data_IF_027134838986
#
_entry.id   IF_027134838986
#
_cell.length_a   1.000
_cell.length_b   1.000
_cell.length_c   1.000
_cell.angle_alpha   90.00
_cell.angle_beta   90.00
_cell.angle_gamma   90.00
#
_symmetry.space_group_name_H-M   'P 1'
#
loop_
_entity.id
_entity.type
_entity.pdbx_description
1 polymer ?
#
# COMPACT_ATOMS: atom_id res chain seq x y z
N UNK A 1 -39.94 33.72 -39.63
CA UNK A 1 -38.61 32.68 -40.30
C UNK A 1 -37.96 33.49 -40.76
N UNK A 2 -36.65 33.61 -39.78
CA UNK A 2 -35.36 33.70 -39.48
C UNK A 2 -34.55 33.62 -40.74
N UNK A 3 -33.40 34.40 -40.75
CA UNK A 3 -32.44 34.45 -41.57
C UNK A 3 -31.48 33.37 -41.99
N UNK A 4 -31.06 33.47 -42.94
CA UNK A 4 -29.91 32.24 -43.10
C UNK A 4 -28.77 32.28 -42.62
N UNK A 5 -27.82 31.63 -41.51
CA UNK A 5 -26.49 31.96 -41.54
C UNK A 5 -25.60 31.48 -41.97
N UNK A 6 -24.64 31.91 -42.63
CA UNK A 6 -23.26 31.55 -43.53
C UNK A 6 -22.36 30.76 -42.75
N UNK A 7 -21.65 29.98 -43.00
CA UNK A 7 -20.37 28.95 -43.00
C UNK A 7 -18.96 30.44 -42.45
N UNK A 8 -18.74 30.43 -41.29
CA UNK A 8 -17.39 30.63 -41.22
C UNK A 8 -16.24 29.90 -41.48
N UNK A 9 -15.15 30.29 -42.87
CA UNK A 9 -14.42 29.90 -43.20
C UNK A 9 -13.27 30.09 -42.59
N UNK A 10 -11.88 28.85 -42.58
CA UNK A 10 -10.66 29.14 -42.92
C UNK A 10 -9.54 29.71 -42.16
N UNK A 11 -8.94 29.27 -41.06
CA UNK A 11 -7.54 29.59 -40.05
C UNK A 11 -7.07 30.27 -42.11
N UNK A 12 -6.18 31.10 -41.49
CA UNK A 12 -4.19 30.94 -41.35
C UNK A 12 -3.94 31.35 -40.99
N UNK A 13 -2.51 30.66 -40.12
CA UNK A 13 -1.27 30.91 -39.07
C UNK A 13 -0.53 29.89 -39.01
N UNK A 14 0.50 29.95 -38.78
CA UNK A 14 1.72 30.18 -39.74
C UNK A 14 2.89 28.90 -39.47
N UNK A 15 3.56 29.00 -40.36
CA UNK A 15 4.98 28.12 -40.58
C UNK A 15 5.83 28.30 -39.51
N UNK A 16 6.50 27.36 -38.32
CA UNK A 16 7.79 27.86 -38.03
C UNK A 16 8.62 27.08 -38.39
N UNK A 17 9.97 27.80 -38.75
CA UNK A 17 10.83 26.21 -39.23
C UNK A 17 11.68 25.64 -38.17
N UNK A 18 12.02 24.13 -38.68
CA UNK A 18 13.09 23.69 -38.26
C UNK A 18 14.40 24.22 -38.57
N UNK A 19 15.34 23.80 -37.73
CA UNK A 19 17.18 23.70 -38.18
C UNK A 19 17.45 22.00 -37.41
N UNK A 20 18.06 21.36 -38.24
CA UNK A 20 18.66 20.64 -38.64
C UNK A 20 20.00 20.66 -37.90
N UNK A 21 20.97 19.83 -36.59
CA UNK A 21 22.10 19.44 -36.86
C UNK A 21 23.30 19.72 -36.34
N UNK A 22 24.53 19.48 -36.02
CA UNK A 22 25.08 17.95 -36.24
C UNK A 22 25.38 16.81 -35.20
N UNK A 23 25.40 15.61 -35.48
CA UNK A 23 26.54 14.72 -35.08
C UNK A 23 27.93 14.85 -35.02
N UNK A 24 28.19 14.56 -33.77
CA UNK A 24 29.78 14.22 -33.99
C UNK A 24 29.88 13.30 -32.71
N UNK A 25 29.44 11.97 -33.17
CA UNK A 25 31.02 10.78 -33.70
C UNK A 25 31.98 10.46 -31.76
N UNK A 26 31.82 9.83 -31.48
CA UNK A 26 32.60 8.53 -30.60
C UNK A 26 33.88 8.52 -31.30
N UNK A 27 35.44 8.45 -30.31
CA UNK A 27 36.07 7.06 -30.31
C UNK A 27 35.98 6.37 -28.96
N UNK A 28 35.43 5.02 -28.56
CA UNK A 28 36.27 3.78 -27.74
C UNK A 28 38.01 4.05 -27.32
N UNK A 29 37.86 3.88 -26.03
CA UNK A 29 39.02 3.10 -25.99
C UNK A 29 38.98 2.83 -23.95
N UNK A 30 38.37 1.49 -23.52
CA UNK A 30 39.17 0.96 -22.76
C UNK A 30 40.18 1.10 -21.16
N UNK A 31 39.68 1.00 -20.41
CA UNK A 31 40.13 -0.05 -19.53
C UNK A 31 39.15 -0.43 -18.62
N UNK A 32 39.59 -1.39 -17.74
CA UNK A 32 39.19 -2.97 -17.27
C UNK A 32 38.78 -2.48 -15.72
N UNK A 33 37.48 -2.96 -15.14
CA UNK A 33 37.14 -2.90 -13.77
C UNK A 33 37.84 -4.21 -12.95
N UNK A 34 38.73 -4.16 -12.50
CA UNK A 34 39.02 -4.67 -11.52
C UNK A 34 38.48 -4.48 -10.34
N UNK A 35 37.64 -5.01 -9.53
CA UNK A 35 36.96 -5.52 -7.94
C UNK A 35 38.18 -4.80 -7.08
N UNK A 36 37.40 -5.01 -6.01
CA UNK A 36 37.54 -5.68 -4.56
C UNK A 36 36.17 -5.42 -4.32
N UNK A 37 35.75 -7.04 -4.35
CA UNK A 37 34.91 -7.95 -3.45
C UNK A 37 34.44 -6.89 -1.80
N UNK A 38 33.64 -6.02 -1.96
CA UNK A 38 32.55 -5.42 -1.05
C UNK A 38 31.54 -6.72 -0.90
N UNK A 39 31.70 -7.14 0.03
CA UNK A 39 30.26 -8.47 0.47
C UNK A 39 29.34 -7.72 0.61
N UNK A 40 28.40 -8.51 0.00
CA UNK A 40 26.76 -8.52 0.43
C UNK A 40 26.58 -8.03 1.26
N UNK A 41 25.91 -7.05 1.76
CA UNK A 41 25.54 -6.94 2.84
C UNK A 41 24.02 -7.53 2.59
N UNK A 42 23.77 -8.33 3.19
CA UNK A 42 22.36 -9.42 3.12
C UNK A 42 20.87 -8.69 2.87
N UNK A 43 20.11 -8.88 2.45
CA UNK A 43 18.68 -8.68 2.44
C UNK A 43 18.31 -8.31 4.40
N UNK A 44 18.32 -7.93 4.50
CA UNK A 44 16.98 -7.05 6.28
C UNK A 44 15.88 -7.97 6.09
N UNK A 45 16.00 -9.11 6.59
CA UNK A 45 14.78 -9.81 7.12
C UNK A 45 14.08 -8.82 6.99
N UNK A 46 12.44 -9.48 6.58
CA UNK A 46 11.53 -8.64 6.84
C UNK A 46 11.03 -9.01 8.35
N UNK A 47 10.91 -7.77 8.89
CA UNK A 47 10.37 -8.37 10.74
C UNK A 47 9.65 -8.57 11.13
N UNK A 48 9.86 -9.82 11.40
CA UNK A 48 9.53 -10.71 12.11
C UNK A 48 8.06 -10.74 12.78
N UNK A 49 6.70 -11.01 12.36
CA UNK A 49 5.56 -10.43 13.39
C UNK A 49 5.87 -10.92 14.88
N UNK A 50 6.10 -9.82 15.64
CA UNK A 50 5.97 -9.96 16.96
C UNK A 50 5.58 -11.25 17.36
N UNK A 51 6.18 -11.65 18.52
CA UNK A 51 5.21 -12.84 18.70
C UNK A 51 4.40 -12.40 19.18
N UNK A 52 3.05 -13.09 19.23
CA UNK A 52 1.63 -12.75 19.75
C UNK A 52 2.36 -12.39 21.20
N UNK A 53 2.08 -11.14 21.37
CA UNK A 53 1.91 -10.46 22.78
C UNK A 53 0.52 -11.25 23.71
N UNK A 54 1.04 -12.21 24.82
CA UNK A 54 0.35 -13.00 25.24
C UNK A 54 -0.94 -12.03 26.00
N UNK A 55 -2.14 -12.02 25.64
CA UNK A 55 -3.52 -11.66 26.17
C UNK A 55 -3.22 -11.44 27.71
N UNK A 56 -3.39 -10.54 28.35
CA UNK A 56 -4.13 -10.36 29.63
C UNK A 56 -5.20 -9.80 29.59
N UNK A 57 -5.91 -11.11 30.23
CA UNK A 57 -7.54 -10.87 30.06
C UNK A 57 -7.76 -12.76 29.81
N UNK A 58 -9.52 -12.87 29.94
CA UNK A 58 -10.06 -14.16 29.45
C UNK A 58 -10.61 -13.51 27.85
N UNK A 59 -9.61 -14.29 26.93
CA UNK A 59 -10.24 -14.46 25.67
C UNK A 59 -11.31 -14.50 25.53
N UNK A 60 -11.82 -13.79 24.25
CA UNK A 60 -13.40 -13.51 23.80
C UNK A 60 -12.99 -14.84 22.80
N UNK A 61 -14.67 -15.06 22.72
CA UNK A 61 -15.11 -16.55 21.61
C UNK A 61 -14.43 -15.43 19.86
N UNK A 62 -14.78 -13.98 19.83
CA UNK A 62 -14.20 -13.43 18.82
C UNK A 62 -13.08 -13.40 18.53
N UNK A 63 -11.85 -13.09 19.76
CA UNK A 63 -10.77 -13.11 19.78
C UNK A 63 -10.05 -14.45 18.92
N UNK A 64 -10.56 -16.00 19.56
CA UNK A 64 -9.93 -16.60 19.14
C UNK A 64 -10.18 -17.19 17.82
N UNK A 65 -11.44 -16.76 17.55
CA UNK A 65 -11.54 -16.82 15.82
C UNK A 65 -11.33 -16.02 15.05
N UNK A 66 -10.89 -15.26 15.36
CA UNK A 66 -9.56 -14.37 15.10
C UNK A 66 -8.41 -14.48 14.20
N UNK A 67 -7.67 -15.03 15.63
CA UNK A 67 -6.73 -16.01 15.52
C UNK A 67 -6.54 -16.90 15.35
N UNK A 68 -7.93 -17.82 15.19
CA UNK A 68 -7.66 -18.95 13.90
C UNK A 68 -7.85 -18.79 12.82
N UNK A 69 -8.28 -17.43 12.28
CA UNK A 69 -8.02 -17.14 10.82
C UNK A 69 -6.98 -16.93 10.13
N UNK A 70 -6.32 -15.40 11.54
CA UNK A 70 -4.72 -15.64 11.32
C UNK A 70 -3.38 -16.81 11.26
N UNK A 71 -4.20 -17.41 11.52
CA UNK A 71 -3.15 -18.60 11.85
C UNK A 71 -3.18 -19.39 10.57
N UNK A 72 -4.25 -19.31 10.13
CA UNK A 72 -4.88 -20.25 8.80
C UNK A 72 -4.39 -19.30 7.47
N UNK A 73 -4.22 -17.98 7.71
CA UNK A 73 -3.69 -16.96 6.38
C UNK A 73 -2.20 -17.54 6.44
N UNK A 74 -1.44 -17.53 7.84
CA UNK A 74 0.03 -17.64 7.97
C UNK A 74 0.33 -19.25 7.36
N UNK A 75 -0.10 -20.24 7.47
CA UNK A 75 -0.32 -21.29 6.78
C UNK A 75 -0.56 -21.16 5.00
N UNK A 76 -1.65 -20.78 4.68
CA UNK A 76 -1.39 -20.24 3.80
C UNK A 76 -0.11 -19.91 2.84
N UNK A 77 0.01 -18.45 3.30
CA UNK A 77 1.46 -17.74 3.33
C UNK A 77 2.78 -18.84 3.35
N UNK A 78 3.04 -19.76 3.72
CA UNK A 78 4.01 -20.57 3.91
C UNK A 78 4.00 -21.25 3.22
N UNK A 79 2.72 -22.35 3.04
CA UNK A 79 2.48 -23.50 1.43
C UNK A 79 2.85 -22.72 -0.01
N UNK A 80 2.91 -21.13 0.03
CA UNK A 80 3.12 -20.68 -1.47
C UNK A 80 4.32 -20.24 -1.54
N UNK A 81 5.19 -20.32 -0.62
CA UNK A 81 6.80 -20.23 -0.65
C UNK A 81 7.50 -21.33 -1.09
N UNK A 82 7.09 -22.69 -0.63
CA UNK A 82 7.67 -24.02 -0.84
C UNK A 82 7.94 -23.84 -2.61
N UNK A 83 8.57 -25.36 -2.84
CA UNK A 83 9.23 -25.36 -4.10
C UNK A 83 7.94 -25.98 -5.03
N UNK A 84 7.10 -26.46 -4.51
CA UNK A 84 5.82 -27.29 -5.42
C UNK A 84 4.80 -26.08 -5.59
N UNK A 85 5.00 -24.66 -4.95
CA UNK A 85 4.12 -23.47 -5.11
C UNK A 85 3.99 -22.34 -5.97
N UNK A 86 5.53 -22.64 -6.40
CA UNK A 86 5.99 -21.42 -7.55
C UNK A 86 5.91 -21.02 -8.69
N UNK A 87 5.00 -22.21 -9.54
CA UNK A 87 4.52 -21.91 -10.72
C UNK A 87 3.35 -21.70 -11.47
N UNK A 88 1.93 -21.86 -11.08
CA UNK A 88 1.11 -21.42 -10.71
C UNK A 88 0.14 -22.03 -9.70
N UNK A 89 -0.10 -22.35 -8.13
CA UNK A 89 -0.90 -22.01 -7.20
C UNK A 89 -0.74 -21.03 -6.24
N UNK A 90 0.45 -20.66 -5.95
CA UNK A 90 0.94 -19.48 -5.13
C UNK A 90 0.10 -18.34 -5.21
N UNK A 91 -0.34 -17.13 -6.22
CA UNK A 91 -1.09 -16.76 -5.96
C UNK A 91 -2.53 -16.93 -5.60
N UNK A 92 -3.21 -17.57 -5.93
CA UNK A 92 -4.21 -18.16 -5.49
C UNK A 92 -4.22 -18.20 -4.14
N UNK A 93 -3.51 -19.17 -3.25
CA UNK A 93 -3.26 -18.84 -1.54
C UNK A 93 -3.15 -17.71 -1.12
N UNK A 94 -2.33 -16.68 -1.78
CA UNK A 94 -1.81 -15.35 -1.11
C UNK A 94 -3.88 -14.57 -1.61
N UNK A 95 -4.27 -14.50 -2.04
CA UNK A 95 -5.42 -14.31 -2.57
C UNK A 95 -6.31 -14.81 -1.18
N UNK A 96 -6.63 -16.34 -0.60
CA UNK A 96 -6.98 -16.92 0.44
C UNK A 96 -6.63 -16.28 1.63
N UNK A 97 -5.07 -16.13 1.84
CA UNK A 97 -4.61 -15.07 2.87
C UNK A 97 -4.93 -14.32 3.00
N UNK A 98 -5.05 -13.57 2.27
CA UNK A 98 -5.83 -11.78 2.15
C UNK A 98 -7.20 -11.93 2.86
N UNK A 99 -7.82 -12.97 2.14
CA UNK A 99 -9.35 -12.87 2.20
C UNK A 99 -9.54 -13.59 3.76
N UNK A 100 -8.27 -13.96 4.34
CA UNK A 100 -8.27 -14.67 5.97
C UNK A 100 -7.75 -13.40 6.85
N UNK A 101 -7.01 -12.72 6.45
CA UNK A 101 -7.00 -11.43 7.33
C UNK A 101 -7.66 -10.30 7.16
N UNK A 102 -8.64 -10.27 6.26
CA UNK A 102 -9.97 -9.56 6.06
C UNK A 102 -10.58 -9.77 6.95
N UNK A 103 -10.99 -11.23 7.17
CA UNK A 103 -12.03 -11.55 8.09
C UNK A 103 -11.34 -11.69 9.45
N UNK A 104 -10.24 -11.97 10.10
CA UNK A 104 -9.56 -11.65 11.23
C UNK A 104 -9.85 -10.60 11.33
N UNK A 105 -9.39 -8.81 10.85
CA UNK A 105 -9.93 -7.82 10.95
C UNK A 105 -11.08 -7.67 11.57
N UNK A 106 -11.54 -7.89 10.47
CA UNK A 106 -13.12 -7.70 10.97
C UNK A 106 -13.44 -8.11 12.39
N UNK A 107 -13.42 -9.57 12.66
CA UNK A 107 -13.47 -10.06 13.54
C UNK A 107 -13.30 -9.35 15.18
N UNK A 108 -11.84 -8.95 14.89
CA UNK A 108 -11.09 -8.16 16.28
C UNK A 108 -12.20 -7.08 16.06
N UNK A 109 -12.55 -6.30 15.16
CA UNK A 109 -13.20 -5.22 15.32
C UNK A 109 -14.91 -5.26 16.33
N UNK A 110 -14.98 -5.80 15.57
CA UNK A 110 -16.24 -7.05 16.85
C UNK A 110 -16.00 -6.39 18.60
N UNK A 111 -14.71 -7.73 18.54
CA UNK A 111 -13.77 -7.93 19.18
C UNK A 111 -13.35 -6.27 20.35
N UNK A 112 -13.66 -5.38 19.55
CA UNK A 112 -12.95 -4.09 20.22
C UNK A 112 -11.50 -4.05 20.28
N UNK A 113 -10.86 -5.16 19.61
CA UNK A 113 -9.25 -5.17 19.74
C UNK A 113 -8.74 -4.10 18.45
N UNK A 114 -8.63 -3.09 18.52
CA UNK A 114 -8.38 -2.05 17.81
C UNK A 114 -7.26 -2.22 17.34
N UNK A 115 -6.03 -2.34 17.89
CA UNK A 115 -5.03 -2.56 17.65
C UNK A 115 -4.71 -4.24 16.49
N UNK A 116 -5.09 -5.11 17.42
CA UNK A 116 -4.84 -6.43 16.49
C UNK A 116 -5.50 -6.23 15.22
N UNK A 117 -6.71 -5.50 14.74
CA UNK A 117 -7.89 -5.57 13.58
C UNK A 117 -7.04 -4.62 12.70
N UNK A 118 -6.23 -3.53 12.85
CA UNK A 118 -5.72 -2.48 12.11
C UNK A 118 -3.89 -3.57 11.52
N UNK A 119 -3.13 -4.33 12.71
CA UNK A 119 -2.25 -5.41 12.22
C UNK A 119 -2.89 -5.85 11.16
N UNK A 120 -3.92 -6.68 11.38
CA UNK A 120 -4.62 -7.81 10.40
C UNK A 120 -5.07 -7.44 9.26
N UNK A 121 -5.52 -6.07 8.84
CA UNK A 121 -5.43 -5.27 7.92
C UNK A 121 -4.31 -4.85 7.34
N UNK A 122 -3.41 -4.30 7.82
CA UNK A 122 -2.08 -4.05 6.82
C UNK A 122 -1.29 -5.78 6.60
N UNK A 123 -1.13 -6.18 6.90
CA UNK A 123 -1.24 -8.00 6.71
C UNK A 123 -1.90 -8.25 5.90
N UNK A 124 -3.40 -7.97 5.22
CA UNK A 124 -4.35 -8.18 4.26
C UNK A 124 -3.61 -7.13 2.91
N UNK A 125 -3.26 -6.20 3.33
CA UNK A 125 -2.51 -5.03 2.47
C UNK A 125 -1.54 -5.68 1.93
N UNK A 126 -0.70 -5.45 2.73
CA UNK A 126 0.87 -6.31 2.21
C UNK A 126 0.69 -7.50 1.21
N UNK A 127 0.16 -8.24 1.44
CA UNK A 127 -0.46 -9.71 0.30
C UNK A 127 -1.22 -8.83 -0.85
N UNK A 128 -1.88 -7.89 -1.07
CA UNK A 128 -2.85 -7.41 -1.87
C UNK A 128 -1.25 -6.84 -2.77
N UNK A 129 -0.54 -5.78 -2.15
CA UNK A 129 0.55 -5.43 -3.14
C UNK A 129 1.52 -6.19 -3.92
N UNK A 130 1.74 -7.74 -2.88
CA UNK A 130 2.45 -8.56 -3.59
C UNK A 130 1.76 -9.23 -4.62
N UNK A 131 0.61 -9.00 -4.92
CA UNK A 131 -0.05 -10.08 -5.98
C UNK A 131 -0.97 -8.56 -6.64
N UNK A 132 -0.23 -7.31 -6.80
CA UNK A 132 -0.31 -6.64 -7.72
C UNK A 132 -1.87 -5.81 -7.41
N UNK A 133 -2.69 -6.26 -6.83
CA UNK A 133 -3.88 -5.84 -6.08
C UNK A 133 -4.30 -4.62 -5.79
N UNK A 134 -3.86 -3.51 -6.42
CA UNK A 134 -3.86 -2.24 -5.56
C UNK A 134 -5.10 -1.73 -4.89
N UNK A 135 -5.86 -1.13 -5.41
CA UNK A 135 -7.70 -0.98 -5.27
C UNK A 135 -7.64 -1.42 -4.12
N UNK A 136 -7.73 -2.81 -3.27
CA UNK A 136 -8.34 -3.80 -2.53
C UNK A 136 -6.82 -3.24 -0.87
N UNK A 137 -5.35 -3.33 -1.42
CA UNK A 137 -4.40 -3.09 -0.66
C UNK A 137 -4.67 -1.82 0.07
N UNK A 138 -5.01 -0.78 -0.34
CA UNK A 138 -5.40 0.56 -0.65
C UNK A 138 -6.39 0.85 0.51
N UNK A 139 -7.70 0.05 0.05
CA UNK A 139 -8.96 0.19 0.43
C UNK A 139 -8.39 -0.23 2.06
N UNK A 140 -7.62 -1.54 2.29
CA UNK A 140 -7.77 -2.47 3.61
C UNK A 140 -6.70 -1.50 4.62
N UNK A 141 -5.33 -0.78 3.84
CA UNK A 141 -4.84 0.13 4.53
C UNK A 141 -6.14 0.99 4.94
N UNK A 142 -6.83 1.87 4.51
CA UNK A 142 -7.80 2.97 4.79
C UNK A 142 -8.36 2.19 6.25
N UNK A 143 -9.35 0.88 5.92
CA UNK A 143 -9.84 0.54 7.22
C UNK A 143 -8.94 0.13 8.27
N UNK A 144 -7.58 0.29 8.83
CA UNK A 144 -6.43 0.07 9.16
C UNK A 144 -6.35 1.30 9.71
N UNK A 145 -6.03 2.05 8.97
CA UNK A 145 -6.37 3.94 9.42
C UNK A 145 -6.91 4.15 10.34
N UNK A 146 -8.51 4.04 9.64
CA UNK A 146 -9.74 4.20 10.73
C UNK A 146 -9.74 3.55 12.13
N UNK A 147 -9.17 2.02 12.08
CA UNK A 147 -9.30 1.42 13.74
C UNK A 147 -8.33 2.10 14.60
N UNK A 148 -7.12 2.31 13.71
CA UNK A 148 -5.91 2.99 14.35
C UNK A 148 -6.02 4.17 14.92
N UNK A 149 -7.08 5.19 14.26
CA UNK A 149 -7.29 6.58 14.57
C UNK A 149 -7.07 6.66 15.57
N UNK A 150 -7.91 6.12 16.79
CA UNK A 150 -8.14 6.29 18.10
C UNK A 150 -6.84 5.72 19.54
N UNK A 151 -6.32 4.44 18.67
CA UNK A 151 -5.60 3.44 19.42
C UNK A 151 -4.04 4.10 19.49
N UNK A 152 -3.77 4.39 18.14
CA UNK A 152 -2.54 4.54 17.84
C UNK A 152 -2.40 5.47 16.54
N UNK A 153 -1.95 6.98 16.43
CA UNK A 153 -2.97 7.99 15.62
C UNK A 153 -1.70 8.11 14.92
N UNK A 154 0.03 7.10 15.25
CA UNK A 154 1.18 7.52 14.39
C UNK A 154 1.03 6.16 13.69
N UNK A 155 0.37 5.00 13.73
CA UNK A 155 0.44 4.11 12.70
C UNK A 155 -0.75 4.10 11.66
N UNK A 156 -1.74 5.35 12.58
CA UNK A 156 -2.73 5.36 11.38
C UNK A 156 -2.16 6.18 10.27
N UNK A 157 -1.33 7.38 10.78
CA UNK A 157 -0.68 8.36 9.91
C UNK A 157 0.12 7.53 8.74
N UNK A 158 1.00 6.12 9.15
CA UNK A 158 1.52 5.37 8.38
C UNK A 158 0.61 4.44 7.42
N UNK A 159 -0.45 4.15 7.70
CA UNK A 159 -1.50 3.86 6.86
C UNK A 159 -1.93 4.86 5.97
N UNK A 160 -2.50 5.68 5.80
CA UNK A 160 -3.08 6.88 5.35
C UNK A 160 -2.05 6.93 4.02
N UNK A 161 -0.76 7.21 4.61
CA UNK A 161 0.11 7.96 4.32
C UNK A 161 0.62 6.49 2.85
N UNK A 162 0.46 5.44 3.31
CA UNK A 162 0.43 4.06 2.57
C UNK A 162 -0.50 4.04 1.04
N UNK A 163 -1.49 4.46 1.75
CA UNK A 163 -2.83 4.12 1.09
C UNK A 163 -3.37 5.51 -0.34
N UNK A 164 -2.31 6.60 0.21
CA UNK A 164 -2.32 8.04 -0.77
C UNK A 164 -1.41 7.24 -1.29
N UNK A 165 0.11 6.86 -1.32
CA UNK A 165 0.84 6.86 -2.53
C UNK A 165 0.40 5.63 -3.41
N UNK A 166 -0.51 4.20 -2.95
CA UNK A 166 -0.89 3.14 -3.79
C UNK A 166 -2.26 4.22 -4.89
N UNK A 167 -2.90 5.25 -3.84
CA UNK A 167 -4.11 5.69 -4.52
C UNK A 167 -3.04 7.38 -5.82
N UNK A 168 -2.14 7.27 -5.77
CA UNK A 168 -1.18 8.66 -6.54
C UNK A 168 -0.82 7.77 -7.50
N UNK A 169 0.04 6.44 -7.42
CA UNK A 169 0.46 5.46 -8.41
C UNK A 169 -0.71 5.10 -9.61
N UNK A 170 -2.34 4.71 -8.89
CA UNK A 170 -3.27 4.20 -9.68
C UNK A 170 -4.06 5.78 -10.45
N UNK A 171 -3.29 6.92 -10.15
CA UNK A 171 -3.56 8.26 -10.62
C UNK A 171 -5.01 8.90 -10.59
N UNK A 172 -5.57 8.06 -9.16
CA UNK A 172 -6.84 8.33 -8.08
C UNK A 172 -6.35 9.47 -7.70
N UNK A 173 -6.11 11.16 -7.79
CA UNK A 173 -5.63 12.08 -6.99
C UNK A 173 -6.42 12.47 -5.72
N UNK A 174 -7.62 12.71 -6.03
CA UNK A 174 -8.71 12.93 -5.34
C UNK A 174 -8.83 12.08 -4.08
N UNK A 175 -8.85 10.46 -4.06
CA UNK A 175 -8.71 10.24 -3.30
C UNK A 175 -7.48 10.36 -2.38
N UNK A 176 -6.22 10.07 -2.85
CA UNK A 176 -4.99 10.65 -2.15
C UNK A 176 -5.08 12.07 -1.48
N UNK A 177 -5.66 12.95 -2.08
CA UNK A 177 -5.50 13.98 -1.74
C UNK A 177 -6.47 14.30 -0.51
N UNK A 178 -7.51 13.17 -0.45
CA UNK A 178 -8.58 13.09 0.64
C UNK A 178 -7.99 12.65 1.86
N UNK A 179 -7.09 11.19 1.36
CA UNK A 179 -5.90 10.69 2.88
C UNK A 179 -5.10 11.70 3.37
N UNK A 180 -4.24 12.30 2.31
CA UNK A 180 -3.31 13.95 3.33
C UNK A 180 -4.13 14.42 4.30
N UNK A 181 -5.67 14.84 3.69
CA UNK A 181 -6.33 15.94 4.53
C UNK A 181 -6.57 14.89 5.55
N UNK A 182 -6.94 13.44 5.78
CA UNK A 182 -7.04 12.94 7.19
C UNK A 182 -6.10 12.69 7.85
N UNK A 183 -4.61 12.87 7.25
CA UNK A 183 -3.39 12.92 7.91
C UNK A 183 -3.70 13.93 8.64
N UNK A 184 -3.16 15.04 8.05
CA UNK A 184 -3.14 16.45 8.47
C UNK A 184 -4.31 16.82 9.92
N UNK A 185 -5.52 16.14 9.75
CA UNK A 185 -6.58 16.28 10.62
C UNK A 185 -6.11 15.51 11.91
N UNK A 186 -5.25 14.51 11.35
CA UNK A 186 -4.61 13.68 13.17
C UNK A 186 -3.40 14.61 13.97
N UNK A 187 -2.66 14.49 13.03
CA UNK A 187 -1.51 15.52 13.28
C UNK A 187 -1.71 17.00 13.83
N UNK A 188 -2.86 17.46 13.62
CA UNK A 188 -3.88 18.99 14.14
C UNK A 188 -4.24 18.00 15.86
N UNK A 189 -4.93 17.44 15.22
CA UNK A 189 -5.60 16.48 16.94
C UNK A 189 -4.22 16.40 18.39
N UNK A 190 -3.32 15.92 16.98
CA UNK A 190 -2.21 15.36 18.24
C UNK A 190 -1.54 16.09 18.65
N UNK A 191 -1.45 17.91 17.85
CA UNK A 191 -0.47 18.91 18.36
C UNK A 191 -1.24 19.70 19.32
N UNK A 192 -2.76 19.38 19.26
CA UNK A 192 -3.82 20.25 19.73
C UNK A 192 -4.30 19.86 21.45
N UNK A 193 -3.63 18.41 21.50
CA UNK A 193 -3.58 18.11 22.91
C UNK A 193 -2.29 18.46 23.84
N UNK A 194 -1.28 18.87 23.18
CA UNK A 194 -0.48 19.61 23.70
C UNK A 194 -0.13 21.04 24.59
N UNK A 195 -1.04 21.90 23.67
CA UNK A 195 -1.04 23.57 24.19
C UNK A 195 -2.38 23.57 24.74
N UNK A 196 -2.64 22.42 25.49
CA UNK A 196 -3.91 22.68 27.12
C UNK A 196 -3.72 22.42 27.92
N UNK A 197 -1.97 22.39 28.32
CA UNK A 197 -1.66 22.31 29.58
C UNK A 197 -0.69 23.46 30.20
#
# INVERSE_FOLDING_TARGET
>A
MAEPQIPEGGSPAAEEPSPDGPAASEPNSTDKPDSPTTTEAAPTAPKQPTAAAKPAGPETPQEKKAREYIAQAEKKMKSSQTFLGGLFGGAAKMEDAADLYVRAANTYKVAKKWKDAGDAFCLAADVQMKLDVKHEAGSNLVEAGQVYKREDPKRAVECYSQAAEIYTDMGRFTMAARYHSNIAEICESELGDFEQV
#
